data_IF_185293309510
#
_entry.id   IF_185293309510
#
_cell.length_a   1.000
_cell.length_b   1.000
_cell.length_c   1.000
_cell.angle_alpha   90.00
_cell.angle_beta   90.00
_cell.angle_gamma   90.00
#
_symmetry.space_group_name_H-M   'P 1'
#
loop_
_entity.id
_entity.type
_entity.pdbx_description
1 polymer ?
#
# COMPACT_ATOMS: atom_id res chain seq x y z
N UNK A 1 19.86 2.36 23.62
CA UNK A 1 18.96 3.49 23.14
C UNK A 1 17.42 2.83 23.64
N UNK A 2 16.87 3.68 24.70
CA UNK A 2 16.28 3.79 25.44
C UNK A 2 14.51 3.31 24.70
N UNK A 3 13.61 2.70 25.17
CA UNK A 3 12.59 2.12 25.55
C UNK A 3 11.63 2.94 24.49
N UNK A 4 11.36 2.38 23.32
CA UNK A 4 9.81 2.78 22.82
C UNK A 4 9.67 1.40 22.16
N UNK A 5 8.74 0.27 23.21
CA UNK A 5 7.83 -0.41 22.94
C UNK A 5 6.71 0.70 22.13
N UNK A 6 6.73 0.80 21.15
CA UNK A 6 5.23 1.49 20.63
C UNK A 6 4.14 0.41 20.04
N UNK A 7 3.20 0.41 21.53
CA UNK A 7 2.39 0.04 21.25
C UNK A 7 1.58 0.65 19.82
N UNK A 8 1.72 0.72 18.86
CA UNK A 8 1.40 1.49 17.37
C UNK A 8 0.48 -0.31 17.06
N UNK A 9 -0.79 -0.19 17.69
CA UNK A 9 -2.16 -0.96 17.00
C UNK A 9 -2.40 -0.50 15.86
N UNK A 10 -1.95 -1.51 15.09
CA UNK A 10 -2.30 -1.02 13.42
C UNK A 10 -3.70 -0.80 13.18
N UNK A 11 -4.15 -0.20 13.01
CA UNK A 11 -5.66 0.57 12.71
C UNK A 11 -5.99 -0.50 11.56
N UNK A 12 -7.69 -0.72 11.35
CA UNK A 12 -7.62 -1.28 10.32
C UNK A 12 -7.41 -0.14 8.84
N UNK A 13 -7.47 1.30 8.99
CA UNK A 13 -7.05 1.85 8.19
C UNK A 13 -5.65 1.96 7.59
N UNK A 14 -4.64 1.61 8.82
CA UNK A 14 -3.21 1.54 8.58
C UNK A 14 -3.16 0.60 7.59
N UNK A 15 -3.78 -1.14 7.41
CA UNK A 15 -3.88 -2.34 7.21
C UNK A 15 -4.12 -1.74 5.84
N UNK A 16 -5.43 -1.40 5.74
CA UNK A 16 -5.86 -1.20 4.73
C UNK A 16 -5.13 -0.16 3.71
N UNK A 17 -4.47 0.63 4.30
CA UNK A 17 -3.45 1.36 3.11
C UNK A 17 -2.53 0.62 3.01
N UNK A 18 -1.78 -0.36 4.38
CA UNK A 18 -0.85 -0.81 3.60
C UNK A 18 -0.86 -2.38 2.14
N UNK A 19 -2.17 -2.69 2.51
CA UNK A 19 -2.88 -3.75 1.56
C UNK A 19 -3.13 -2.86 0.16
N UNK A 20 -3.80 -1.64 -0.05
CA UNK A 20 -3.55 -1.19 -0.88
C UNK A 20 -2.48 -0.57 -1.80
N UNK A 21 -1.11 -0.50 -0.90
CA UNK A 21 -0.09 -0.22 -1.35
C UNK A 21 0.87 -1.14 -2.40
N UNK A 22 0.09 -3.03 -1.82
CA UNK A 22 1.06 -3.82 -2.14
C UNK A 22 -0.57 -4.37 -3.00
N UNK A 23 -1.22 -3.98 -3.71
CA UNK A 23 -2.42 -4.78 -4.44
C UNK A 23 -2.46 -3.81 -5.79
N UNK A 24 -1.95 -4.63 -6.57
CA UNK A 24 -1.71 -4.36 -8.36
C UNK A 24 -3.65 -3.84 -8.70
N UNK A 25 -4.44 -4.01 -7.92
CA UNK A 25 -6.16 -3.15 -7.91
C UNK A 25 -6.08 -2.11 -7.48
N UNK A 26 -5.12 -1.82 -6.95
CA UNK A 26 -5.45 0.46 -6.87
C UNK A 26 -4.55 0.70 -7.32
N UNK A 27 -4.73 2.18 -7.22
CA UNK A 27 -3.84 2.78 -8.01
C UNK A 27 -2.46 3.03 -7.62
N UNK A 28 -2.65 3.01 -6.11
CA UNK A 28 -1.20 3.63 -5.06
C UNK A 28 -0.45 2.36 -5.37
N UNK A 29 -0.83 1.25 -5.92
CA UNK A 29 0.55 0.56 -6.11
C UNK A 29 1.12 1.25 -7.27
N UNK A 30 0.29 1.41 -8.43
CA UNK A 30 0.89 2.08 -9.83
C UNK A 30 1.79 3.31 -9.36
N UNK A 31 1.14 4.29 -8.96
CA UNK A 31 1.90 5.39 -8.34
C UNK A 31 3.16 5.08 -7.38
N UNK A 32 3.05 4.15 -6.45
CA UNK A 32 4.73 3.87 -5.99
C UNK A 32 5.35 3.35 -7.19
N UNK A 33 4.97 3.29 -8.11
CA UNK A 33 6.42 2.64 -8.82
C UNK A 33 6.67 3.57 -10.27
N UNK A 34 5.62 4.99 -10.07
CA UNK A 34 6.11 5.81 -10.87
C UNK A 34 5.00 5.96 -12.00
N UNK A 35 3.91 4.97 -12.32
CA UNK A 35 3.04 4.98 -12.89
C UNK A 35 1.79 6.25 -12.62
N UNK A 36 1.62 7.17 -13.43
CA UNK A 36 0.14 8.25 -12.97
C UNK A 36 -1.07 7.49 -12.81
N UNK A 37 -1.19 6.44 -13.14
CA UNK A 37 -2.81 5.84 -12.98
C UNK A 37 -2.30 3.96 -13.66
N UNK A 38 -3.25 3.26 -12.77
CA UNK A 38 -2.91 1.99 -13.30
C UNK A 38 -3.37 1.61 -14.97
N UNK A 39 -2.72 0.85 -15.84
CA UNK A 39 -2.80 0.24 -16.81
C UNK A 39 -3.86 -0.43 -17.26
N UNK A 40 -4.84 -0.46 -18.20
CA UNK A 40 -6.00 -1.26 -18.59
C UNK A 40 -5.54 -2.64 -18.35
N UNK A 41 -4.56 -3.02 -19.20
CA UNK A 41 -4.37 -4.24 -19.10
C UNK A 41 -3.15 -5.15 -17.93
N UNK A 42 -3.18 -4.43 -17.09
CA UNK A 42 -2.38 -4.79 -15.79
C UNK A 42 -3.17 -6.29 -15.20
N UNK A 43 -3.98 -7.15 -15.26
CA UNK A 43 -4.43 -8.03 -15.21
C UNK A 43 -4.06 -9.40 -16.23
N UNK A 44 -3.99 -8.83 -17.11
CA UNK A 44 -3.31 -9.78 -18.44
C UNK A 44 -1.88 -9.70 -18.48
N UNK A 45 -1.07 -9.04 -17.23
CA UNK A 45 0.32 -9.25 -17.85
C UNK A 45 1.27 -10.49 -16.58
#
# INVERSE_FOLDING_TARGET
MSQFESDYEQTQDDIDNRADQLNPNNDSYWQSRGEEERPEDWEDQ
#
